data_IF_747798655274
#
_entry.id   IF_747798655274
#
_cell.length_a   1.000
_cell.length_b   1.000
_cell.length_c   1.000
_cell.angle_alpha   90.00
_cell.angle_beta   90.00
_cell.angle_gamma   90.00
#
_symmetry.space_group_name_H-M   'P 1'
#
loop_
_entity.id
_entity.type
_entity.pdbx_description
1 polymer ?
#
# COMPACT_ATOMS: atom_id res chain seq x y z
N UNK A 1 4.64 -25.94 4.26
CA UNK A 1 3.75 -24.64 4.07
C UNK A 1 2.07 -24.83 3.54
N UNK A 2 1.24 -23.73 4.74
CA UNK A 2 0.17 -23.91 4.50
C UNK A 2 -0.49 -23.10 3.89
N UNK A 3 -1.54 -23.63 3.36
CA UNK A 3 -2.34 -22.76 1.82
C UNK A 3 -3.36 -22.90 2.80
N UNK A 4 -4.15 -21.72 2.96
CA UNK A 4 -5.55 -21.22 2.79
C UNK A 4 -6.35 -20.94 2.01
N UNK A 5 -7.51 -21.74 1.40
CA UNK A 5 -8.14 -21.09 0.20
C UNK A 5 -9.47 -20.15 1.09
N UNK A 6 -9.85 -19.35 0.47
CA UNK A 6 -10.61 -17.89 0.35
C UNK A 6 -11.86 -17.56 -0.49
N UNK A 7 -11.83 -18.88 -1.47
CA UNK A 7 -12.89 -18.65 -2.38
C UNK A 7 -14.56 -18.96 -1.47
N UNK A 8 -14.87 -19.98 -0.91
CA UNK A 8 -16.00 -20.21 -0.03
C UNK A 8 -16.31 -19.41 0.70
N UNK A 9 -15.52 -18.31 1.57
CA UNK A 9 -15.86 -17.23 2.02
C UNK A 9 -16.10 -16.09 1.52
N UNK A 10 -15.51 -15.86 0.28
CA UNK A 10 -15.80 -14.45 -0.31
C UNK A 10 -16.94 -14.87 -1.46
N UNK A 11 -17.33 -16.40 -1.80
CA UNK A 11 -18.05 -16.31 -2.50
C UNK A 11 -19.59 -16.27 -1.57
N UNK A 12 -19.43 -16.61 -0.57
CA UNK A 12 -20.48 -16.41 0.48
C UNK A 12 -20.94 -15.22 0.65
N UNK A 13 -20.01 -14.59 1.08
CA UNK A 13 -20.13 -12.92 1.18
C UNK A 13 -20.64 -12.39 0.02
N UNK A 14 -20.45 -12.52 -1.18
CA UNK A 14 -20.75 -12.31 -2.79
C UNK A 14 -22.43 -12.85 -2.96
N UNK A 15 -22.42 -14.03 -2.22
CA UNK A 15 -24.17 -14.69 -3.06
C UNK A 15 -24.85 -13.71 -2.83
N UNK A 16 -25.48 -12.62 -2.11
CA UNK A 16 -26.61 -11.58 -2.30
C UNK A 16 -26.51 -10.38 -3.04
N UNK A 17 -25.05 -10.36 -3.11
CA UNK A 17 -24.83 -8.49 -3.71
C UNK A 17 -23.98 -9.08 -5.58
N UNK A 18 -24.55 -9.81 -6.44
CA UNK A 18 -23.99 -10.30 -7.72
C UNK A 18 -23.41 -9.58 -8.48
N UNK A 19 -24.00 -7.74 -7.90
CA UNK A 19 -23.70 -7.03 -9.25
C UNK A 19 -21.96 -6.14 -8.36
N UNK A 20 -21.67 -6.75 -7.43
CA UNK A 20 -20.53 -5.98 -6.71
C UNK A 20 -19.58 -6.28 -7.89
N UNK A 21 -18.64 -5.06 -7.93
CA UNK A 21 -17.93 -4.22 -8.91
C UNK A 21 -16.21 -4.99 -8.42
N UNK A 22 -15.42 -5.36 -9.50
CA UNK A 22 -13.87 -6.52 -9.65
C UNK A 22 -13.39 -5.33 -7.70
N UNK A 23 -13.35 -3.75 -7.88
CA UNK A 23 -12.89 -3.52 -6.97
C UNK A 23 -13.31 -3.62 -5.78
N UNK A 24 -14.48 -3.96 -6.04
CA UNK A 24 -15.64 -4.26 -4.19
C UNK A 24 -14.56 -5.80 -3.88
N UNK A 25 -14.84 -6.58 -4.43
CA UNK A 25 -14.24 -7.99 -4.46
C UNK A 25 -12.66 -7.61 -4.53
N UNK A 26 -12.16 -7.30 -4.78
CA UNK A 26 -10.68 -6.90 -4.55
C UNK A 26 -10.63 -6.60 -3.09
N UNK A 27 -11.20 -5.72 -2.57
CA UNK A 27 -10.92 -4.99 -1.78
C UNK A 27 -11.34 -5.61 -0.16
N UNK A 28 -12.67 -6.92 -1.10
CA UNK A 28 -12.66 -7.94 0.30
C UNK A 28 -11.82 -8.70 0.21
N UNK A 29 -11.37 -9.40 -0.97
CA UNK A 29 -10.29 -10.15 -0.96
C UNK A 29 -8.87 -10.03 0.19
N UNK A 30 -8.81 -8.59 -0.17
CA UNK A 30 -7.23 -8.12 0.47
C UNK A 30 -7.79 -8.54 2.09
N UNK A 31 -8.98 -7.48 2.34
CA UNK A 31 -9.23 -7.69 3.84
C UNK A 31 -9.36 -9.14 4.70
N UNK A 32 -9.82 -9.91 3.92
CA UNK A 32 -10.00 -11.82 4.52
C UNK A 32 -8.61 -12.09 4.39
N UNK A 33 -7.46 -11.72 3.58
CA UNK A 33 -6.12 -12.07 3.99
C UNK A 33 -5.86 -11.69 4.56
N UNK A 34 -5.98 -9.98 5.15
CA UNK A 34 -5.47 -9.42 6.47
C UNK A 34 -5.69 -10.45 7.68
N UNK A 35 -7.10 -10.57 7.88
CA UNK A 35 -8.09 -11.12 8.68
C UNK A 35 -7.47 -12.26 9.47
N UNK A 36 -6.92 -13.19 8.21
CA UNK A 36 -6.34 -14.84 8.60
C UNK A 36 -5.13 -14.50 9.14
N UNK A 37 -4.44 -13.36 8.13
CA UNK A 37 -2.52 -13.39 8.65
C UNK A 37 -3.18 -12.85 10.23
N UNK A 38 -3.78 -12.21 10.34
CA UNK A 38 -3.58 -11.64 12.33
C UNK A 38 -3.94 -12.10 12.51
N UNK A 39 -4.94 -13.66 12.44
CA UNK A 39 -5.47 -14.58 13.59
C UNK A 39 -4.12 -15.89 13.48
N UNK A 40 -3.89 -15.93 12.53
CA UNK A 40 -2.47 -16.24 12.35
C UNK A 40 -1.39 -16.19 13.60
N UNK A 41 -1.17 -15.21 13.49
CA UNK A 41 -0.30 -14.04 14.51
C UNK A 41 -0.58 -14.37 16.04
N UNK A 42 -1.33 -14.41 16.44
CA UNK A 42 -2.41 -14.58 17.57
C UNK A 42 -1.85 -15.98 17.83
N UNK A 43 -1.80 -16.53 16.88
CA UNK A 43 -2.00 -18.28 17.31
C UNK A 43 -0.32 -18.32 17.74
N UNK A 44 0.11 -17.58 17.01
CA UNK A 44 1.68 -18.02 16.41
C UNK A 44 2.62 -17.20 17.98
N UNK A 45 1.78 -16.14 18.65
CA UNK A 45 2.74 -15.21 18.99
C UNK A 45 3.84 -14.72 18.29
N UNK A 46 3.32 -14.13 17.17
CA UNK A 46 4.22 -13.11 16.08
C UNK A 46 4.11 -12.12 15.83
N UNK A 47 4.61 -11.32 14.48
CA UNK A 47 4.03 -10.12 13.86
C UNK A 47 4.01 -10.33 12.74
N UNK A 48 2.76 -9.20 12.14
CA UNK A 48 2.55 -9.82 10.52
C UNK A 48 3.27 -8.77 10.13
N UNK A 49 4.35 -8.99 8.72
CA UNK A 49 5.17 -8.26 7.83
C UNK A 49 4.66 -8.10 6.70
N UNK A 50 4.64 -6.78 6.85
CA UNK A 50 3.62 -5.97 5.20
C UNK A 50 4.45 -6.07 4.05
N UNK A 51 4.36 -5.83 2.78
CA UNK A 51 4.74 -5.87 1.62
C UNK A 51 4.65 -4.84 0.44
N UNK A 52 3.97 -3.89 1.30
CA UNK A 52 3.12 -2.81 0.52
C UNK A 52 4.87 -1.63 0.91
N UNK A 53 5.25 -1.86 -1.28
CA UNK A 53 6.33 -0.36 -0.95
C UNK A 53 6.15 1.22 -0.82
N UNK A 54 7.22 1.61 -0.96
CA UNK A 54 6.88 3.33 -0.56
C UNK A 54 6.03 4.15 -1.87
N UNK A 55 5.81 3.28 -3.46
CA UNK A 55 5.41 3.55 -4.34
C UNK A 55 4.08 3.32 -4.03
N UNK A 56 3.58 2.37 -3.75
CA UNK A 56 2.16 2.05 -3.78
C UNK A 56 1.69 2.52 -2.81
N UNK A 57 2.42 2.71 -0.70
CA UNK A 57 1.94 3.68 -0.37
C UNK A 57 1.92 4.88 -0.37
N UNK A 58 2.50 5.85 -1.12
CA UNK A 58 2.36 7.17 -1.56
C UNK A 58 1.19 7.30 -2.52
N UNK A 59 0.89 6.41 -3.94
CA UNK A 59 0.00 6.53 -4.50
C UNK A 59 -1.14 6.30 -3.77
N UNK A 60 -1.28 5.37 -2.75
CA UNK A 60 -2.39 4.83 -2.43
C UNK A 60 -2.81 3.31 -2.85
N UNK A 61 -1.93 2.49 -3.74
CA UNK A 61 -2.01 1.59 -4.76
C UNK A 61 -2.03 0.36 -3.50
N UNK A 62 -3.11 0.22 -3.19
CA UNK A 62 -3.75 -0.71 -2.14
C UNK A 62 -5.16 -0.37 -1.01
N UNK A 63 -4.89 -1.94 -0.85
CA UNK A 63 -6.47 -2.29 0.26
C UNK A 63 -6.27 -1.16 1.95
N UNK A 64 -6.86 -0.04 2.51
CA UNK A 64 -6.66 0.37 2.98
C UNK A 64 -7.22 -0.95 4.52
N UNK A 65 -6.57 -1.37 5.10
CA UNK A 65 -6.94 -2.92 6.28
C UNK A 65 -6.70 -3.61 5.51
N UNK A 66 -6.51 -3.87 4.53
CA UNK A 66 -6.25 -5.27 3.69
C UNK A 66 -4.77 -5.05 3.40
N UNK A 67 -4.31 -5.39 2.39
CA UNK A 67 -2.55 -5.59 2.25
C UNK A 67 -1.80 -4.96 2.98
N UNK A 68 -1.92 -3.60 3.03
CA UNK A 68 -1.69 -2.12 3.66
C UNK A 68 -1.50 -2.43 5.40
N UNK A 69 -2.22 -3.29 5.82
CA UNK A 69 -2.07 -3.65 7.40
C UNK A 69 -0.73 -4.63 7.46
N UNK A 70 0.03 -4.16 8.67
CA UNK A 70 0.71 -4.88 9.31
C UNK A 70 1.58 -4.46 10.36
N UNK A 71 2.24 -4.89 11.30
CA UNK A 71 2.72 -4.88 12.29
C UNK A 71 4.14 -4.09 11.75
N UNK A 72 4.98 -4.22 11.43
CA UNK A 72 6.25 -3.89 10.82
C UNK A 72 6.18 -4.32 9.19
N UNK A 73 6.12 -3.02 8.49
CA UNK A 73 6.88 -3.38 6.89
C UNK A 73 8.22 -2.95 6.81
N UNK A 74 9.06 -3.53 6.25
CA UNK A 74 10.45 -3.39 6.65
C UNK A 74 10.99 -3.07 4.81
N UNK A 75 9.68 -3.01 4.00
CA UNK A 75 10.49 -2.66 2.46
C UNK A 75 9.69 -1.81 2.06
N UNK A 76 8.58 -0.58 3.15
CA UNK A 76 8.16 0.42 3.28
C UNK A 76 8.80 1.67 2.54
N UNK A 77 10.03 1.90 2.77
CA UNK A 77 10.82 3.23 2.36
C UNK A 77 11.72 3.04 1.31
N UNK A 78 11.26 1.51 0.77
CA UNK A 78 11.93 1.46 -0.59
C UNK A 78 10.76 1.81 -2.08
N UNK A 79 11.04 2.37 -3.01
CA UNK A 79 10.53 2.86 -4.21
C UNK A 79 10.35 1.36 -4.86
N UNK A 80 9.36 1.11 -5.77
CA UNK A 80 9.22 -0.25 -6.35
C UNK A 80 10.53 -0.55 -7.36
N UNK A 81 11.57 0.47 -8.13
CA UNK A 81 12.44 0.14 -8.95
C UNK A 81 13.64 -0.41 -7.94
N UNK A 82 13.83 0.31 -6.54
CA UNK A 82 15.01 0.59 -5.57
C UNK A 82 14.56 -0.95 -4.98
N UNK A 83 13.14 -1.84 -5.27
CA UNK A 83 13.22 -2.75 -4.75
C UNK A 83 13.09 -4.13 -5.39
N UNK A 84 13.18 -3.77 -6.69
CA UNK A 84 13.77 -4.72 -7.87
C UNK A 84 15.26 -5.03 -7.93
N UNK A 85 15.69 -3.89 -8.00
CA UNK A 85 17.40 -4.02 -7.82
C UNK A 85 17.78 -4.78 -6.14
N UNK A 86 17.36 -4.71 -4.76
CA UNK A 86 17.08 -5.11 -3.87
C UNK A 86 16.83 -6.70 -3.95
N UNK A 87 15.76 -6.74 -4.56
CA UNK A 87 15.36 -8.13 -4.73
C UNK A 87 16.51 -9.30 -5.68
N UNK A 88 16.79 -8.77 -6.68
CA UNK A 88 18.11 -9.09 -8.01
C UNK A 88 19.51 -9.12 -6.40
N UNK A 89 19.35 -8.51 -5.63
CA UNK A 89 20.88 -8.42 -4.68
C UNK A 89 20.85 -9.71 -4.34
N UNK A 90 19.59 -9.66 -3.25
CA UNK A 90 19.16 -11.07 -2.41
C UNK A 90 18.82 -12.37 -3.54
N UNK A 91 19.15 -12.34 -4.69
CA UNK A 91 18.81 -13.57 -4.99
C UNK A 91 17.64 -14.38 -5.81
N UNK A 92 16.93 -13.61 -5.44
CA UNK A 92 14.93 -13.58 -6.22
C UNK A 92 15.22 -14.55 -7.05
N UNK A 93 14.24 -15.82 -7.41
CA UNK A 93 14.47 -15.95 -8.72
C UNK A 93 13.83 -14.60 -9.99
N UNK A 94 14.42 -15.02 -11.00
CA UNK A 94 14.01 -14.19 -12.11
C UNK A 94 12.66 -13.81 -12.65
N UNK A 95 12.29 -14.90 -12.53
CA UNK A 95 10.88 -14.67 -13.00
C UNK A 95 10.08 -14.74 -12.24
N UNK A 96 9.91 -14.30 -11.06
CA UNK A 96 9.35 -13.49 -10.11
C UNK A 96 10.07 -11.78 -10.12
N UNK A 97 10.61 -11.45 -10.20
CA UNK A 97 11.13 -10.15 -10.91
C UNK A 97 10.74 -10.02 -11.95
N UNK A 98 11.20 -10.41 -13.04
CA UNK A 98 10.18 -10.05 -14.08
C UNK A 98 8.77 -10.13 -14.70
N UNK A 99 8.19 -10.95 -13.45
CA UNK A 99 6.89 -11.09 -13.67
C UNK A 99 6.39 -9.15 -13.99
N UNK A 100 5.54 -9.45 -15.02
CA UNK A 100 4.27 -7.78 -14.51
C UNK A 100 3.96 -7.43 -13.43
N UNK A 101 4.02 -6.51 -12.51
CA UNK A 101 3.25 -6.11 -11.52
C UNK A 101 1.54 -5.75 -11.70
N UNK A 102 1.06 -7.16 -10.83
CA UNK A 102 -0.20 -6.94 -10.67
C UNK A 102 -0.47 -7.09 -9.22
N UNK A 103 -1.67 -6.85 -8.83
CA UNK A 103 -2.38 -7.43 -7.62
C UNK A 103 -3.26 -8.66 -7.73
N UNK A 104 -3.18 -9.29 -9.01
CA UNK A 104 -4.01 -10.49 -9.45
C UNK A 104 -5.58 -10.50 -8.70
N UNK A 105 -6.25 -9.24 -8.92
CA UNK A 105 -7.38 -9.65 -7.99
C UNK A 105 -8.65 -9.82 -9.04
N UNK A 106 -8.01 -9.88 -10.88
CA UNK A 106 -8.77 -10.35 -11.18
C UNK A 106 -7.99 -10.53 -12.79
N UNK A 107 -8.45 -11.83 -13.88
CA UNK A 107 -7.52 -11.66 -15.05
C UNK A 107 -7.04 -11.04 -16.13
N UNK A 108 -5.94 -11.04 -15.92
CA UNK A 108 -5.26 -10.01 -17.08
C UNK A 108 -4.90 -8.29 -16.59
N UNK A 109 -5.10 -8.24 -15.00
CA UNK A 109 -4.39 -7.07 -14.65
C UNK A 109 -2.86 -6.48 -14.88
N UNK A 110 -2.53 -5.60 -15.11
CA UNK A 110 -1.24 -4.49 -14.56
C UNK A 110 -1.55 -3.75 -14.14
N UNK A 111 -0.63 -3.51 -12.50
CA UNK A 111 -0.80 -2.24 -11.82
C UNK A 111 -0.16 -1.15 -12.86
N UNK A 112 0.70 -1.29 -14.12
CA UNK A 112 1.08 -0.27 -14.85
C UNK A 112 -0.10 0.36 -15.61
N UNK A 113 -1.00 -0.57 -16.45
CA UNK A 113 -2.23 -0.32 -17.03
C UNK A 113 -3.50 0.14 -16.63
N UNK A 114 -3.15 -0.04 -15.31
CA UNK A 114 -4.34 0.34 -14.22
C UNK A 114 -3.81 2.27 -13.93
N UNK A 115 -2.92 2.35 -13.87
CA UNK A 115 -2.32 3.44 -13.31
C UNK A 115 -1.62 4.32 -14.59
N UNK A 116 -1.50 3.90 -15.71
CA UNK A 116 -1.45 4.37 -16.87
C UNK A 116 0.23 5.03 -17.49
N UNK A 117 0.56 4.79 -16.18
CA UNK A 117 2.47 4.97 -16.31
C UNK A 117 3.40 3.87 -15.44
N UNK A 118 4.69 3.61 -15.68
CA UNK A 118 5.32 3.03 -15.58
C UNK A 118 5.49 3.21 -14.07
N UNK A 119 6.73 2.16 -13.30
CA UNK A 119 7.00 2.45 -12.24
C UNK A 119 8.25 3.04 -12.30
N UNK A 120 9.13 3.16 -13.43
CA UNK A 120 10.86 4.03 -13.46
C UNK A 120 9.97 5.68 -13.60
N UNK A 121 9.22 5.95 -14.16
CA UNK A 121 8.67 7.40 -14.47
C UNK A 121 7.97 7.51 -13.21
N UNK A 122 6.97 7.38 -12.60
CA UNK A 122 6.49 7.37 -11.38
C UNK A 122 7.53 7.47 -10.19
N UNK A 123 8.37 6.78 -9.84
CA UNK A 123 8.92 6.01 -8.56
C UNK A 123 9.95 7.84 -8.99
N UNK A 124 10.60 8.47 -10.31
CA UNK A 124 11.47 9.34 -10.48
C UNK A 124 10.51 10.73 -9.83
N UNK A 125 9.62 11.00 -10.13
CA UNK A 125 8.57 11.97 -10.06
C UNK A 125 8.12 12.43 -8.47
N UNK A 126 8.32 11.26 -7.54
CA UNK A 126 7.99 10.52 -6.34
C UNK A 126 9.39 11.04 -5.54
N UNK A 127 10.21 10.89 -5.66
CA UNK A 127 11.67 11.02 -5.52
C UNK A 127 12.06 12.85 -5.18
N UNK A 128 11.63 13.33 -6.20
CA UNK A 128 11.89 14.54 -6.58
C UNK A 128 10.83 15.25 -5.79
N UNK A 129 9.41 14.59 -5.76
CA UNK A 129 8.23 15.38 -4.77
C UNK A 129 8.23 15.04 -3.42
N UNK A 130 8.82 14.15 -2.92
CA UNK A 130 8.56 13.71 -1.81
C UNK A 130 10.37 13.71 -0.82
N UNK A 131 11.06 13.38 -1.23
CA UNK A 131 12.45 13.03 -0.38
C UNK A 131 12.95 14.35 -1.08
N UNK A 132 13.30 15.00 -2.12
CA UNK A 132 13.96 16.17 -2.36
C UNK A 132 12.98 17.43 -2.25
N UNK A 133 11.34 17.19 -2.06
CA UNK A 133 10.56 18.27 -1.93
C UNK A 133 10.64 19.46 -2.73
N UNK A 134 10.86 19.21 -3.50
CA UNK A 134 10.27 19.63 -5.27
C UNK A 134 8.97 20.45 -5.41
N UNK A 135 8.77 21.88 -5.80
CA UNK A 135 7.55 22.15 -6.19
C UNK A 135 7.09 21.69 -7.36
N UNK A 136 5.88 21.60 -7.77
CA UNK A 136 5.09 21.11 -9.13
C UNK A 136 5.61 21.50 -10.14
N UNK A 137 5.91 22.82 -9.69
CA UNK A 137 6.74 23.74 -11.52
C UNK A 137 8.17 23.52 -11.22
N UNK A 138 8.95 23.19 -10.23
CA UNK A 138 10.34 22.58 -10.27
C UNK A 138 10.34 21.22 -10.92
N UNK A 139 9.29 20.64 -11.14
CA UNK A 139 9.07 18.84 -11.42
C UNK A 139 9.23 19.54 -13.08
N UNK A 140 8.38 20.59 -13.20
CA UNK A 140 7.76 21.07 -14.80
C UNK A 140 9.10 21.78 -15.43
N UNK A 141 9.69 22.34 -15.05
CA UNK A 141 11.40 22.59 -14.93
C UNK A 141 12.23 21.47 -15.31
N UNK A 142 12.31 20.70 -14.28
CA UNK A 142 13.15 19.32 -14.61
C UNK A 142 12.83 18.55 -15.94
N UNK A 143 11.65 19.29 -17.25
CA UNK A 143 11.41 18.31 -17.76
C UNK A 143 10.25 17.33 -18.18
N UNK A 144 9.23 16.95 -16.47
CA UNK A 144 8.47 16.21 -16.21
C UNK A 144 7.08 16.87 -16.73
N UNK A 145 5.78 16.27 -17.24
CA UNK A 145 4.89 16.41 -18.01
C UNK A 145 4.05 17.11 -16.87
N UNK A 146 3.22 18.13 -17.03
CA UNK A 146 2.21 18.65 -15.94
C UNK A 146 1.35 17.99 -15.55
N UNK A 147 0.61 17.55 -16.54
CA UNK A 147 -0.61 16.86 -16.31
C UNK A 147 -0.35 15.63 -15.42
N UNK A 148 0.86 14.97 -15.73
CA UNK A 148 1.37 13.36 -14.57
C UNK A 148 1.85 13.90 -13.59
N UNK A 149 2.50 15.09 -13.49
CA UNK A 149 3.10 15.69 -12.09
C UNK A 149 1.83 15.89 -11.31
N UNK A 150 0.85 16.77 -11.73
CA UNK A 150 -0.23 16.77 -10.98
C UNK A 150 -1.26 15.57 -10.43
N UNK A 151 -1.27 14.82 -11.32
CA UNK A 151 -1.91 13.53 -11.14
C UNK A 151 -1.56 12.89 -10.29
N UNK A 152 -0.26 12.51 -10.31
CA UNK A 152 0.81 11.68 -9.38
C UNK A 152 0.70 12.79 -7.72
N UNK A 153 0.80 14.07 -7.81
CA UNK A 153 0.76 14.65 -6.88
C UNK A 153 -0.52 14.63 -5.67
N UNK A 154 -1.36 14.56 -6.84
CA UNK A 154 -3.03 14.59 -6.31
C UNK A 154 -3.45 13.19 -5.90
N UNK A 155 -2.80 11.89 -6.53
CA UNK A 155 -2.65 10.76 -5.87
C UNK A 155 -2.38 10.58 -4.28
N UNK A 156 -1.29 11.29 -4.37
CA UNK A 156 -0.54 11.50 -3.30
C UNK A 156 -1.17 11.98 -1.89
N UNK A 157 -1.97 13.10 -2.42
CA UNK A 157 -2.80 14.12 -0.97
C UNK A 157 -3.99 12.73 -1.27
N UNK A 158 -4.33 13.11 -2.11
CA UNK A 158 -5.80 11.97 -1.85
C UNK A 158 -5.86 11.11 -0.94
N UNK A 159 -4.61 10.05 -1.01
CA UNK A 159 -4.13 8.60 -0.13
C UNK A 159 -3.98 8.95 0.71
N UNK A 160 -3.82 10.53 1.34
CA UNK A 160 -3.06 10.38 2.92
C UNK A 160 -3.78 9.74 3.93
N UNK A 161 -4.64 9.58 4.05
CA UNK A 161 -5.91 8.85 4.78
C UNK A 161 -5.46 7.84 5.06
N UNK A 162 -4.80 6.99 4.00
CA UNK A 162 -4.73 5.21 4.34
C UNK A 162 -2.96 4.76 4.57
N UNK A 163 -2.24 6.47 4.99
CA UNK A 163 -1.23 6.28 5.70
C UNK A 163 -1.07 6.52 7.18
N UNK A 164 -2.14 7.16 7.59
CA UNK A 164 -2.74 7.61 8.82
C UNK A 164 -3.72 6.51 9.95
N UNK A 165 -2.94 7.01 10.90
CA UNK A 165 -4.75 6.16 11.83
C UNK A 165 -5.80 6.92 12.14
N UNK A 166 -6.62 6.20 12.13
CA UNK A 166 -7.97 6.81 12.33
C UNK A 166 -8.10 8.42 12.77
N UNK A 167 -8.38 9.40 12.74
CA UNK A 167 -8.36 11.17 12.89
C UNK A 167 -9.87 10.56 14.11
N UNK A 168 -9.19 11.32 15.45
CA UNK A 168 -10.05 11.18 16.77
C UNK A 168 -10.28 12.62 17.01
N UNK A 169 -11.21 12.82 17.12
CA UNK A 169 -11.98 14.13 17.25
C UNK A 169 -11.97 14.71 18.82
N UNK A 170 -11.33 15.56 18.85
CA UNK A 170 -10.60 15.85 20.55
C UNK A 170 -11.80 16.75 20.90
N UNK A 171 -12.22 16.15 22.22
CA UNK A 171 -13.10 16.70 22.96
C UNK A 171 -12.52 17.17 24.77
N UNK A 172 -11.68 16.01 24.80
CA UNK A 172 -10.72 16.02 26.20
C UNK A 172 -9.61 16.91 26.28
N UNK A 173 -8.61 17.09 27.62
CA UNK A 173 -7.28 17.81 27.00
C UNK A 173 -6.70 17.37 26.63
N UNK A 174 -6.48 15.96 26.68
CA UNK A 174 -5.28 14.59 26.34
C UNK A 174 -6.03 13.54 25.08
N UNK A 175 -5.93 14.05 23.81
CA UNK A 175 -6.41 13.07 22.85
C UNK A 175 -5.17 11.66 22.49
N UNK A 176 -5.77 10.99 22.38
CA UNK A 176 -4.55 9.89 21.77
C UNK A 176 -4.21 10.24 19.85
N UNK A 177 -2.85 9.90 19.86
CA UNK A 177 -2.14 10.07 18.78
C UNK A 177 -1.52 11.26 18.42
N UNK A 178 -3.12 12.02 19.22
CA UNK A 178 -1.88 14.33 18.99
C UNK A 178 -1.32 14.24 20.44
N UNK A 179 -2.05 14.21 21.76
CA UNK A 179 -1.00 14.29 22.93
C UNK A 179 -1.06 13.62 23.72
N UNK A 180 -0.90 11.97 23.60
CA UNK A 180 -0.53 10.96 23.67
C UNK A 180 0.49 10.24 23.03
N UNK A 181 1.40 10.66 23.29
CA UNK A 181 3.13 10.19 22.15
C UNK A 181 4.22 9.72 23.12
N UNK A 182 3.94 10.34 24.18
CA UNK A 182 5.60 9.96 24.74
C UNK A 182 5.48 8.86 25.20
N UNK A 183 6.91 8.04 25.97
CA UNK A 183 7.30 7.05 26.70
C UNK A 183 6.39 6.86 27.89
N UNK A 184 6.39 8.16 29.14
CA UNK A 184 5.72 8.29 30.45
C UNK A 184 4.34 7.99 30.08
N UNK A 185 3.94 8.40 28.76
CA UNK A 185 2.26 8.02 28.75
C UNK A 185 1.89 6.82 29.20
N UNK A 186 3.06 5.77 29.18
CA UNK A 186 2.80 4.29 29.43
C UNK A 186 3.06 3.49 30.47
N UNK A 187 3.44 4.94 31.46
CA UNK A 187 4.03 4.34 33.09
C UNK A 187 5.36 3.99 33.18
N UNK A 188 6.23 4.83 31.63
CA UNK A 188 7.83 4.27 31.91
C UNK A 188 8.89 5.59 31.41
#
# INVERSE_FOLDING_TARGET
MLTVDLTAQIDAYFAHRPDATPLERGNKMARERMAILYDHSAVESALVLGTSNKTELLLGYGTIHGDMASALNPIGDLYKTQLRELARHLGVPKGVIDKAPSADLWVGQTDEDEMGFSYEEVDRVLYYLVDRRFTRDELVELGEDRAFVDRVADMVRCSQFKRALPIIAKVSHRTIGRDFRYARDWGV
#
